data_IF_750970545671
#
_entry.id   IF_750970545671
#
_cell.length_a   1.000
_cell.length_b   1.000
_cell.length_c   1.000
_cell.angle_alpha   90.00
_cell.angle_beta   90.00
_cell.angle_gamma   90.00
#
_symmetry.space_group_name_H-M   'P 1'
#
loop_
_entity.id
_entity.type
_entity.pdbx_description
1 polymer ?
#
# COMPACT_ATOMS: atom_id res chain seq x y z
N UNK A 1 38.25 4.75 -7.41
CA UNK A 1 36.94 5.23 -6.43
C UNK A 1 37.38 5.92 -4.96
N UNK A 2 37.07 7.17 -4.92
CA UNK A 2 37.52 7.78 -3.36
C UNK A 2 36.05 7.37 -2.79
N UNK A 3 36.36 7.29 -1.29
CA UNK A 3 36.02 6.66 -0.10
C UNK A 3 35.55 8.42 0.78
N UNK A 4 34.02 8.18 0.95
CA UNK A 4 33.74 9.68 1.42
C UNK A 4 32.74 9.20 2.42
N UNK A 5 32.98 10.10 3.60
CA UNK A 5 31.86 10.23 4.79
C UNK A 5 30.97 10.87 4.99
N UNK A 6 29.64 11.06 5.65
CA UNK A 6 29.06 12.09 5.71
C UNK A 6 27.83 11.89 6.31
N UNK A 7 27.42 13.00 7.33
CA UNK A 7 26.74 13.51 7.79
C UNK A 7 25.31 12.52 7.76
N UNK A 8 24.28 11.72 8.37
CA UNK A 8 23.30 11.20 8.25
C UNK A 8 22.32 12.56 8.65
N UNK A 9 22.32 13.32 9.60
CA UNK A 9 21.01 14.51 9.82
C UNK A 9 21.43 15.76 8.75
N UNK A 10 20.30 16.11 8.08
CA UNK A 10 20.44 16.37 6.72
C UNK A 10 19.57 17.30 6.57
N UNK A 11 19.74 18.80 6.61
CA UNK A 11 18.85 20.10 6.92
C UNK A 11 17.78 19.63 5.45
N UNK A 12 16.87 20.40 6.07
CA UNK A 12 15.61 20.35 5.70
C UNK A 12 15.16 21.10 4.22
N UNK A 13 16.13 21.76 3.32
CA UNK A 13 16.84 22.54 2.54
C UNK A 13 17.04 21.91 1.69
N UNK A 14 18.66 21.28 1.79
CA UNK A 14 18.93 19.85 1.07
C UNK A 14 18.10 18.85 0.39
N UNK A 15 17.42 18.36 1.38
CA UNK A 15 15.88 17.44 0.89
C UNK A 15 14.88 18.05 0.08
N UNK A 16 14.57 19.55 0.63
CA UNK A 16 13.80 19.86 -0.55
C UNK A 16 14.13 20.26 -2.24
N UNK A 17 15.57 20.78 -2.03
CA UNK A 17 16.54 21.33 -3.80
C UNK A 17 16.62 19.83 -4.23
N UNK A 18 16.29 18.30 -3.13
CA UNK A 18 16.81 17.00 -4.26
C UNK A 18 15.51 16.99 -4.57
N UNK A 19 14.43 17.36 -3.98
CA UNK A 19 13.26 16.54 -4.52
C UNK A 19 12.44 15.70 -3.47
N UNK A 20 13.53 15.30 -2.44
CA UNK A 20 12.72 13.59 -1.70
C UNK A 20 11.52 14.28 -1.34
N UNK A 21 11.62 16.02 -0.26
CA UNK A 21 10.10 16.35 0.29
C UNK A 21 9.17 15.68 -0.85
N UNK A 22 8.90 15.71 -1.74
CA UNK A 22 7.99 15.36 -2.83
C UNK A 22 7.96 14.04 -3.20
N UNK A 23 8.76 13.67 -3.68
CA UNK A 23 8.75 12.07 -3.95
C UNK A 23 9.12 10.92 -3.58
N UNK A 24 9.37 11.31 -2.19
CA UNK A 24 9.81 10.49 -1.26
C UNK A 24 8.56 10.32 -0.23
N UNK A 25 7.32 9.94 -1.10
CA UNK A 25 5.73 9.62 -0.56
C UNK A 25 5.41 8.55 -0.63
N UNK A 26 4.73 7.24 0.07
CA UNK A 26 4.00 6.39 -0.33
C UNK A 26 2.37 6.99 -0.31
N UNK A 27 1.18 6.15 -0.77
CA UNK A 27 -0.07 6.65 -0.75
C UNK A 27 -0.20 5.64 0.65
N UNK A 28 -0.82 6.39 1.48
CA UNK A 28 -1.65 4.96 2.79
C UNK A 28 -3.02 5.41 3.06
N UNK A 29 -3.50 4.25 3.51
CA UNK A 29 -5.07 3.87 3.81
C UNK A 29 -5.19 3.94 5.44
N UNK A 30 -6.09 4.68 6.06
CA UNK A 30 -6.63 4.30 7.39
C UNK A 30 -7.95 3.22 7.53
N UNK A 31 -7.18 2.95 8.61
CA UNK A 31 -8.47 1.94 8.82
C UNK A 31 -9.84 2.82 9.51
N UNK A 32 -11.02 3.24 9.01
CA UNK A 32 -12.16 4.14 10.25
C UNK A 32 -11.77 3.60 11.60
N UNK A 33 -11.69 2.63 11.55
CA UNK A 33 -12.20 2.31 13.04
C UNK A 33 -10.63 1.41 14.61
N UNK A 34 -10.08 1.02 13.45
CA UNK A 34 -8.83 0.90 14.53
C UNK A 34 -7.60 2.22 14.05
N UNK A 35 -7.88 2.97 13.28
CA UNK A 35 -6.96 3.96 13.43
C UNK A 35 -5.32 3.47 13.05
N UNK A 36 -5.37 2.13 12.31
CA UNK A 36 -4.09 1.44 11.62
C UNK A 36 -3.99 2.10 10.53
N UNK A 37 -3.07 2.46 9.98
CA UNK A 37 -1.86 3.36 8.59
C UNK A 37 -1.30 1.98 8.00
N UNK A 38 -2.00 1.83 6.86
CA UNK A 38 -1.86 0.95 6.19
C UNK A 38 -1.38 1.49 4.63
N UNK A 39 -0.20 0.84 3.80
CA UNK A 39 0.26 0.94 2.71
C UNK A 39 -0.64 0.88 1.72
N UNK A 40 -1.25 1.65 0.88
CA UNK A 40 -2.33 1.10 -0.03
C UNK A 40 -2.16 0.23 -0.86
N UNK A 41 -1.08 0.05 -1.72
CA UNK A 41 -0.41 -0.97 -2.61
C UNK A 41 -0.43 -2.21 -1.85
N UNK A 42 0.15 -2.18 -1.05
CA UNK A 42 0.03 -3.51 -0.03
C UNK A 42 -1.04 -4.47 0.36
N UNK A 43 -1.90 -3.25 0.92
CA UNK A 43 -3.33 -3.77 1.20
C UNK A 43 -4.03 -4.14 -0.68
N UNK A 44 -4.15 -3.35 -0.81
CA UNK A 44 -4.71 -3.69 -3.14
C UNK A 44 -4.00 -5.03 -3.32
N UNK A 45 -2.51 -5.44 -3.02
CA UNK A 45 -1.83 -6.83 -3.62
C UNK A 45 -2.35 -7.89 -2.92
N UNK A 46 -2.75 -7.67 -1.25
CA UNK A 46 -2.56 -8.49 -0.53
C UNK A 46 -3.99 -9.05 -0.91
N UNK A 47 -5.16 -8.35 -0.86
CA UNK A 47 -6.43 -8.37 -1.38
C UNK A 47 -6.73 -9.46 -2.42
N UNK A 48 -6.13 -8.40 -3.96
CA UNK A 48 -5.97 -9.05 -4.99
C UNK A 48 -5.59 -10.89 -5.20
N UNK A 49 -4.84 -11.43 -4.32
CA UNK A 49 -3.92 -12.28 -4.47
C UNK A 49 -4.31 -12.79 -3.42
N UNK A 50 -5.27 -12.77 -2.46
CA UNK A 50 -6.28 -13.72 -1.69
C UNK A 50 -6.73 -14.12 -2.65
N UNK A 51 -7.63 -13.17 -3.11
CA UNK A 51 -8.89 -13.71 -4.48
C UNK A 51 -8.45 -13.93 -5.72
N UNK A 52 -7.47 -14.26 -5.92
CA UNK A 52 -6.56 -14.98 -6.85
C UNK A 52 -6.02 -16.68 -7.00
N UNK A 53 -5.92 -16.65 -5.26
CA UNK A 53 -5.80 -17.67 -4.53
C UNK A 53 -7.00 -18.53 -4.04
N UNK A 54 -8.18 -18.08 -4.28
CA UNK A 54 -9.57 -18.26 -3.31
C UNK A 54 -9.97 -19.35 -5.09
N UNK A 55 -9.52 -18.30 -5.91
CA UNK A 55 -10.28 -19.17 -7.63
C UNK A 55 -9.47 -20.41 -8.05
N UNK A 56 -8.48 -20.25 -7.52
CA UNK A 56 -7.81 -21.03 -8.27
C UNK A 56 -7.99 -22.57 -6.90
N UNK A 57 -8.24 -22.70 -5.99
CA UNK A 57 -8.76 -23.35 -4.67
C UNK A 57 -10.36 -23.78 -5.63
N UNK A 58 -11.07 -23.20 -5.84
CA UNK A 58 -12.22 -22.84 -6.81
C UNK A 58 -12.44 -24.06 -7.94
N UNK A 59 -11.09 -23.25 -8.68
CA UNK A 59 -11.35 -24.33 -10.19
C UNK A 59 -10.21 -25.72 -10.12
N UNK A 60 -9.66 -25.79 -8.36
CA UNK A 60 -9.36 -27.35 -8.13
C UNK A 60 -7.73 -28.00 -8.83
N UNK A 61 -7.23 -26.47 -8.99
CA UNK A 61 -5.42 -26.81 -9.50
C UNK A 61 -4.51 -26.73 -7.90
N UNK A 62 -5.12 -27.00 -7.03
CA UNK A 62 -3.94 -26.83 -6.26
C UNK A 62 -4.89 -27.31 -4.92
N UNK A 63 -4.56 -28.63 -4.24
CA UNK A 63 -5.04 -29.24 -3.24
C UNK A 63 -4.09 -28.92 -2.16
N UNK A 64 -4.25 -27.83 -1.24
CA UNK A 64 -4.00 -27.75 0.44
C UNK A 64 -5.25 -27.58 0.60
N UNK A 65 -5.97 -28.17 1.89
CA UNK A 65 -7.03 -27.73 3.08
C UNK A 65 -6.41 -26.69 4.36
N UNK A 66 -6.55 -25.44 4.02
CA UNK A 66 -6.31 -24.36 5.19
C UNK A 66 -8.03 -24.48 5.53
N UNK A 67 -7.92 -23.82 6.92
CA UNK A 67 -9.11 -23.86 7.71
C UNK A 67 -9.74 -22.01 8.09
N UNK A 68 -10.92 -22.22 7.32
CA UNK A 68 -11.93 -21.12 7.57
C UNK A 68 -11.89 -20.14 8.28
N UNK A 69 -11.77 -19.23 7.47
CA UNK A 69 -12.20 -17.78 7.48
C UNK A 69 -13.75 -17.47 6.81
N UNK A 70 -14.69 -17.20 7.39
CA UNK A 70 -16.10 -17.25 7.08
C UNK A 70 -16.41 -15.51 5.89
N UNK A 71 -17.15 -16.15 5.09
CA UNK A 71 -17.62 -14.82 4.41
C UNK A 71 -16.44 -14.23 3.28
N UNK A 72 -17.11 -13.81 2.25
CA UNK A 72 -18.22 -14.39 0.77
C UNK A 72 -17.94 -15.44 -0.08
N UNK A 73 -18.33 -16.42 -0.27
CA UNK A 73 -18.36 -16.74 -1.58
C UNK A 73 -17.24 -17.46 -2.66
N UNK A 74 -17.33 -18.77 -2.07
CA UNK A 74 -16.70 -19.21 -3.42
C UNK A 74 -17.18 -19.34 -4.77
N UNK A 75 -16.87 -18.26 -5.83
CA UNK A 75 -17.48 -18.17 -6.58
C UNK A 75 -16.35 -18.43 -8.06
N UNK A 76 -15.94 -18.99 -8.78
CA UNK A 76 -15.32 -19.01 -10.10
C UNK A 76 -15.40 -17.76 -10.62
N UNK A 77 -14.16 -17.09 -10.68
CA UNK A 77 -13.73 -15.61 -10.74
C UNK A 77 -14.24 -15.58 -12.27
N UNK A 78 -14.85 -14.99 -13.40
CA UNK A 78 -15.01 -15.23 -14.69
C UNK A 78 -13.30 -15.07 -15.19
N UNK A 79 -12.77 -15.31 -16.18
CA UNK A 79 -11.26 -14.88 -16.64
C UNK A 79 -11.14 -13.66 -17.05
N UNK A 80 -12.40 -12.79 -17.08
CA UNK A 80 -11.80 -11.51 -17.88
C UNK A 80 -11.57 -10.74 -16.39
N UNK A 81 -12.20 -10.55 -14.79
CA UNK A 81 -11.98 -10.47 -14.04
C UNK A 81 -10.59 -10.76 -13.30
N UNK A 82 -10.20 -12.13 -13.38
CA UNK A 82 -8.79 -12.44 -13.57
C UNK A 82 -7.85 -12.09 -14.14
N UNK A 83 -7.88 -11.94 -15.42
CA UNK A 83 -7.17 -10.93 -16.49
C UNK A 83 -6.88 -9.35 -15.68
N UNK A 84 -8.09 -8.80 -15.27
CA UNK A 84 -8.19 -7.47 -14.88
C UNK A 84 -7.21 -7.14 -13.25
N UNK A 85 -7.50 -8.49 -12.24
CA UNK A 85 -6.51 -8.06 -11.24
C UNK A 85 -4.89 -8.61 -11.36
N UNK A 86 -4.84 -9.79 -12.36
CA UNK A 86 -3.33 -9.72 -12.86
C UNK A 86 -2.67 -8.52 -13.32
N UNK A 87 -3.58 -7.59 -14.15
CA UNK A 87 -3.04 -6.01 -14.95
C UNK A 87 -3.09 -5.47 -13.53
N UNK A 88 -4.09 -4.99 -12.78
CA UNK A 88 -4.06 -4.22 -11.83
C UNK A 88 -2.65 -4.42 -10.85
N UNK A 89 -2.37 -5.57 -10.33
CA UNK A 89 -0.82 -6.11 -9.55
C UNK A 89 -0.04 -5.74 -10.69
N UNK A 90 0.34 -6.02 -11.51
CA UNK A 90 1.46 -5.59 -12.52
C UNK A 90 1.88 -3.98 -13.03
N UNK A 91 0.81 -3.20 -12.50
CA UNK A 91 0.83 -2.17 -12.28
C UNK A 91 0.96 -1.49 -11.25
N UNK A 92 1.00 -1.93 -10.33
CA UNK A 92 0.30 -0.85 -8.81
C UNK A 92 1.02 -0.32 -8.68
N UNK A 93 2.89 -0.63 -8.58
CA UNK A 93 3.93 0.62 -8.13
C UNK A 93 3.63 1.91 -8.84
N UNK A 94 2.74 1.85 -10.29
CA UNK A 94 2.82 2.88 -11.47
C UNK A 94 1.66 3.62 -10.88
N UNK A 95 0.55 3.17 -10.02
CA UNK A 95 -0.63 4.12 -9.29
C UNK A 95 -0.52 5.13 -8.65
N UNK A 96 -0.77 5.70 -8.97
CA UNK A 96 -1.05 7.35 -8.14
C UNK A 96 -2.42 7.21 -7.32
N UNK A 97 -2.34 8.16 -6.28
CA UNK A 97 -3.71 8.09 -5.11
C UNK A 97 -5.03 7.75 -5.62
N UNK A 98 -5.01 8.71 -7.06
CA UNK A 98 -6.44 8.74 -7.44
C UNK A 98 -6.71 7.57 -8.22
N UNK A 99 -5.87 6.84 -8.66
CA UNK A 99 -6.02 5.82 -9.04
C UNK A 99 -5.96 4.50 -8.14
N UNK A 100 -5.10 4.44 -6.97
CA UNK A 100 -5.37 3.46 -6.68
C UNK A 100 -6.80 3.57 -5.34
N UNK A 101 -7.14 4.68 -5.17
CA UNK A 101 -8.54 5.38 -4.70
C UNK A 101 -9.54 4.42 -5.34
N UNK A 102 -9.98 4.92 -6.61
CA UNK A 102 -10.38 4.37 -7.41
C UNK A 102 -10.47 2.58 -7.37
N UNK A 103 -9.39 2.09 -7.31
CA UNK A 103 -9.14 0.74 -7.49
C UNK A 103 -10.37 -0.03 -6.19
N UNK A 104 -9.70 0.63 -5.04
CA UNK A 104 -10.21 0.39 -3.67
C UNK A 104 -11.71 0.48 -3.40
N UNK A 105 -12.50 1.54 -4.25
CA UNK A 105 -13.52 1.57 -4.14
C UNK A 105 -14.61 0.62 -5.32
N UNK A 106 -13.98 0.67 -6.28
CA UNK A 106 -14.09 -0.21 -7.49
C UNK A 106 -14.34 -1.88 -7.45
N UNK A 107 -13.16 -2.14 -6.23
CA UNK A 107 -13.02 -3.67 -5.99
C UNK A 107 -13.63 -3.91 -4.56
N UNK A 108 -13.73 -2.49 -3.73
CA UNK A 108 -14.63 -3.17 -2.46
C UNK A 108 -13.74 -3.25 -1.71
N UNK A 109 -12.49 -3.20 -1.13
CA UNK A 109 -10.90 -3.42 -0.90
C UNK A 109 -11.28 -3.07 -0.10
N UNK A 110 -11.04 -3.73 1.17
CA UNK A 110 -11.67 -3.36 2.95
C UNK A 110 -9.93 -3.75 3.62
N UNK A 111 -9.82 -3.67 4.99
CA UNK A 111 -8.63 -4.29 5.63
C UNK A 111 -8.70 -5.51 5.72
N UNK A 112 -7.95 -6.19 5.47
CA UNK A 112 -7.67 -7.61 5.08
C UNK A 112 -7.75 -8.18 6.82
N UNK A 113 -7.39 -7.88 7.88
CA UNK A 113 -7.34 -8.45 9.24
C UNK A 113 -9.09 -8.13 9.55
N UNK A 114 -9.27 -6.97 9.19
CA UNK A 114 -10.49 -6.30 10.54
C UNK A 114 -11.58 -6.42 9.65
N UNK A 115 -11.57 -6.47 8.42
CA UNK A 115 -12.24 -5.91 7.06
C UNK A 115 -13.33 -4.93 7.30
N UNK A 116 -12.41 -4.05 8.20
CA UNK A 116 -13.46 -2.76 8.04
C UNK A 116 -13.09 -1.74 6.51
N UNK A 117 -13.46 -0.79 6.54
CA UNK A 117 -13.41 0.57 5.52
C UNK A 117 -12.40 0.90 5.64
N UNK A 118 -11.80 1.38 4.76
CA UNK A 118 -10.49 2.27 4.14
C UNK A 118 -10.76 3.11 4.46
N UNK A 119 -9.98 4.55 4.66
CA UNK A 119 -10.05 5.71 4.12
C UNK A 119 -9.10 5.82 2.77
N UNK A 120 -9.72 7.44 2.02
CA UNK A 120 -9.34 7.64 0.76
C UNK A 120 -7.71 7.35 0.74
N UNK A 121 -6.43 7.52 0.09
CA UNK A 121 -5.61 7.22 -0.04
C UNK A 121 -4.79 8.90 -0.18
N UNK A 122 -3.75 9.05 1.33
CA UNK A 122 -3.34 9.85 1.06
C UNK A 122 -1.70 9.62 1.16
N UNK A 123 -0.92 11.21 1.03
CA UNK A 123 0.40 10.88 0.97
C UNK A 123 0.95 10.77 2.17
N UNK A 124 1.69 9.77 2.77
CA UNK A 124 2.67 9.94 3.80
C UNK A 124 4.38 9.73 3.35
N UNK A 125 4.81 10.52 4.11
CA UNK A 125 6.52 11.13 3.59
C UNK A 125 7.01 9.69 4.48
N UNK A 126 7.94 9.24 4.19
CA UNK A 126 8.69 8.46 4.75
C UNK A 126 10.10 8.49 5.44
N UNK A 127 10.27 9.89 5.17
CA UNK A 127 11.47 10.71 6.18
C UNK A 127 11.10 10.93 7.57
N UNK A 128 11.73 10.38 8.44
CA UNK A 128 12.18 11.67 9.46
C UNK A 128 12.46 12.45 9.75
N UNK A 129 11.60 13.40 10.54
CA UNK A 129 11.24 14.73 10.72
C UNK A 129 12.48 14.87 12.00
N UNK A 130 13.10 15.53 11.95
CA UNK A 130 14.11 15.57 12.99
C UNK A 130 14.17 17.22 13.68
N UNK A 131 14.34 18.08 15.25
CA UNK A 131 14.61 18.86 15.54
C UNK A 131 16.33 19.18 15.57
N UNK A 132 16.67 20.02 14.86
CA UNK A 132 18.28 20.36 14.97
C UNK A 132 18.63 21.76 15.78
N UNK A 133 19.08 21.45 17.18
CA UNK A 133 19.83 22.15 17.95
C UNK A 133 18.74 22.84 19.15
N UNK A 134 18.91 23.52 20.00
CA UNK A 134 18.40 23.53 21.29
C UNK A 134 17.13 24.16 20.93
N UNK A 135 17.16 25.49 20.05
CA UNK A 135 15.74 26.57 20.05
C UNK A 135 14.98 26.12 18.51
N UNK A 136 15.25 24.86 18.18
CA UNK A 136 14.21 24.19 17.04
C UNK A 136 13.97 24.80 16.11
N UNK A 137 14.82 25.92 15.38
CA UNK A 137 14.56 26.66 14.62
C UNK A 137 15.08 26.27 13.28
N UNK A 138 16.34 24.85 13.28
CA UNK A 138 15.90 24.02 12.24
C UNK A 138 15.95 22.66 11.89
N UNK A 139 15.07 22.57 10.69
CA UNK A 139 14.49 21.39 10.68
C UNK A 139 15.27 20.41 10.26
N UNK A 140 15.37 18.85 10.17
CA UNK A 140 16.37 17.73 9.30
C UNK A 140 15.61 16.77 9.18
#
# INVERSE_FOLDING_TARGET
MHEVDCAIITPQEVLQTSGHTEKFVDWVVRDEQTGEILRADHVVAAVLRARLEADREARGDGAKKCKKRKRDETRVLEDDVKRDYEAVLARIDALGGEQLGNVITRLEIKNPETGNVLSKPTQFNLMFETTVGPTGQLKG
#
